data_IF_255829354369
#
_entry.id   IF_255829354369
#
_cell.length_a   1.000
_cell.length_b   1.000
_cell.length_c   1.000
_cell.angle_alpha   90.00
_cell.angle_beta   90.00
_cell.angle_gamma   90.00
#
_symmetry.space_group_name_H-M   'P 1'
#
loop_
_entity.id
_entity.type
_entity.pdbx_description
1 polymer ?
#
# COMPACT_ATOMS: atom_id res chain seq x y z
N UNK A 1 -4.77 44.65 -69.27
CA UNK A 1 -4.71 43.92 -70.44
C UNK A 1 -3.38 44.49 -70.91
N UNK A 2 -2.64 43.43 -71.23
CA UNK A 2 -0.57 43.10 -72.13
C UNK A 2 -0.85 44.28 -72.83
N UNK A 3 0.19 44.88 -73.25
CA UNK A 3 0.95 43.78 -73.50
C UNK A 3 2.23 43.80 -73.34
N UNK A 4 3.13 42.36 -72.84
CA UNK A 4 4.75 42.36 -73.46
C UNK A 4 5.99 42.78 -74.23
N UNK A 5 6.83 42.91 -73.52
CA UNK A 5 8.22 42.55 -74.42
C UNK A 5 9.16 42.43 -73.60
N UNK A 6 9.68 41.47 -74.46
CA UNK A 6 11.20 40.94 -73.76
C UNK A 6 12.67 41.18 -74.53
N UNK A 7 13.40 41.70 -73.42
CA UNK A 7 14.83 42.00 -73.88
C UNK A 7 15.55 40.77 -72.88
N UNK A 8 16.10 39.80 -73.72
CA UNK A 8 17.24 39.23 -72.96
C UNK A 8 18.59 39.91 -73.11
N UNK A 9 19.86 40.07 -71.81
CA UNK A 9 20.84 40.62 -72.42
C UNK A 9 21.89 39.49 -71.48
N UNK A 10 22.53 38.20 -72.72
CA UNK A 10 22.87 37.60 -72.48
C UNK A 10 24.79 38.06 -72.36
N UNK A 11 24.97 38.05 -70.48
CA UNK A 11 26.54 38.01 -70.63
C UNK A 11 27.24 37.10 -69.75
N UNK A 12 28.08 36.28 -70.62
CA UNK A 12 28.95 35.12 -69.96
C UNK A 12 30.00 35.49 -69.58
N UNK A 13 30.08 35.55 -68.55
CA UNK A 13 31.39 35.97 -67.70
C UNK A 13 31.75 34.42 -67.08
N UNK A 14 32.48 33.91 -67.86
CA UNK A 14 33.64 32.94 -67.70
C UNK A 14 34.67 33.33 -66.56
N UNK A 15 34.89 32.71 -65.86
CA UNK A 15 35.80 33.08 -64.66
C UNK A 15 36.30 32.01 -63.81
N UNK A 16 37.41 31.52 -63.96
CA UNK A 16 37.56 30.31 -63.87
C UNK A 16 37.51 29.37 -62.65
N UNK A 17 37.95 27.91 -62.00
CA UNK A 17 38.07 27.26 -61.28
C UNK A 17 39.41 27.72 -60.48
N UNK A 18 39.45 28.35 -59.37
CA UNK A 18 40.07 28.23 -58.53
C UNK A 18 39.28 27.94 -57.07
N UNK A 19 39.92 26.33 -56.90
CA UNK A 19 39.07 25.39 -55.98
C UNK A 19 39.50 26.24 -54.54
N UNK A 20 38.99 26.65 -54.23
CA UNK A 20 38.80 26.53 -52.39
C UNK A 20 37.80 26.07 -52.30
N UNK A 21 38.16 24.58 -51.97
CA UNK A 21 37.43 23.54 -50.77
C UNK A 21 37.45 23.93 -49.51
N UNK A 22 36.61 25.03 -49.08
CA UNK A 22 36.33 25.17 -48.21
C UNK A 22 35.74 24.16 -47.06
N UNK A 23 36.12 23.25 -46.74
CA UNK A 23 35.68 21.78 -46.02
C UNK A 23 34.44 22.60 -44.91
N UNK A 24 33.22 22.13 -44.85
CA UNK A 24 32.18 22.15 -44.37
C UNK A 24 32.69 22.35 -42.30
N UNK A 25 32.95 23.72 -41.87
CA UNK A 25 33.11 24.04 -40.63
C UNK A 25 32.15 22.83 -39.65
N UNK A 26 32.83 21.37 -39.16
CA UNK A 26 32.18 20.62 -38.46
C UNK A 26 32.02 21.36 -36.97
N UNK A 27 30.38 22.12 -37.35
CA UNK A 27 30.09 23.11 -35.98
C UNK A 27 29.67 21.77 -34.75
N UNK A 28 30.48 21.50 -33.93
CA UNK A 28 30.70 20.73 -33.03
C UNK A 28 29.73 21.82 -32.37
N UNK A 29 28.01 20.84 -32.60
CA UNK A 29 27.16 21.59 -31.61
C UNK A 29 27.79 20.89 -30.25
N UNK A 30 28.15 21.35 -29.42
CA UNK A 30 28.80 21.69 -28.13
C UNK A 30 27.05 21.75 -27.56
N UNK A 31 26.28 20.68 -27.48
CA UNK A 31 25.42 20.96 -26.64
C UNK A 31 25.18 21.49 -25.17
N UNK A 32 24.51 22.77 -24.71
CA UNK A 32 24.81 23.04 -23.79
C UNK A 32 25.15 23.06 -22.45
N UNK A 33 25.73 22.78 -21.80
CA UNK A 33 26.05 22.16 -20.50
C UNK A 33 24.84 21.69 -19.68
N UNK A 34 23.94 23.02 -19.32
CA UNK A 34 22.56 22.79 -18.88
C UNK A 34 21.66 22.15 -19.50
N UNK A 35 21.83 20.79 -21.00
CA UNK A 35 21.01 20.29 -21.38
C UNK A 35 21.75 18.93 -20.98
N UNK A 36 22.74 18.27 -20.10
CA UNK A 36 23.23 17.18 -19.21
C UNK A 36 23.33 17.28 -17.92
N UNK A 37 22.28 17.27 -17.25
CA UNK A 37 21.96 16.80 -16.06
C UNK A 37 21.79 15.05 -16.23
N UNK A 38 22.74 14.20 -16.32
CA UNK A 38 22.57 12.97 -16.85
C UNK A 38 21.95 12.00 -15.38
N UNK A 39 20.59 11.53 -15.58
CA UNK A 39 20.71 10.84 -14.48
C UNK A 39 21.78 9.77 -13.44
N UNK A 40 22.35 10.44 -12.62
CA UNK A 40 23.29 10.06 -11.52
C UNK A 40 23.28 8.64 -11.58
N UNK A 41 24.79 7.75 -12.06
CA UNK A 41 24.14 6.48 -12.19
C UNK A 41 25.37 5.84 -10.49
N UNK A 42 24.56 4.99 -9.97
CA UNK A 42 25.16 4.13 -9.40
C UNK A 42 25.56 2.71 -9.04
N UNK A 43 26.65 1.87 -8.22
CA UNK A 43 26.50 0.72 -8.04
C UNK A 43 26.14 0.08 -7.23
N UNK A 44 26.14 0.86 -5.90
CA UNK A 44 25.23 0.58 -4.72
C UNK A 44 24.25 1.35 -4.74
N UNK A 45 22.85 0.75 -3.51
CA UNK A 45 21.50 1.33 -3.49
C UNK A 45 22.02 2.18 -2.29
N UNK A 46 23.16 1.96 -1.63
CA UNK A 46 23.11 3.18 0.04
C UNK A 46 23.97 4.47 -0.94
N UNK A 47 24.82 4.10 -1.83
CA UNK A 47 25.31 5.91 -2.48
C UNK A 47 24.47 6.62 -2.79
N UNK A 48 23.28 5.54 -3.52
CA UNK A 48 22.24 5.97 -4.38
C UNK A 48 21.41 7.02 -3.80
N UNK A 49 20.61 6.16 -2.60
CA UNK A 49 20.13 6.65 -1.59
C UNK A 49 20.57 8.11 -0.47
N UNK A 50 21.99 7.77 -0.11
CA UNK A 50 22.55 8.55 0.24
C UNK A 50 22.86 10.08 -0.47
N UNK A 51 23.18 9.99 -1.34
CA UNK A 51 23.12 10.96 -2.15
C UNK A 51 21.12 11.51 -2.73
N UNK A 52 20.50 10.61 -2.82
CA UNK A 52 18.69 11.13 -3.05
C UNK A 52 18.50 11.83 -1.61
N UNK A 53 18.85 11.46 -0.43
CA UNK A 53 18.49 11.64 0.71
C UNK A 53 18.88 12.97 1.05
N UNK A 54 20.35 13.16 0.83
CA UNK A 54 20.99 14.97 1.17
C UNK A 54 20.53 15.25 0.08
N UNK A 55 20.36 15.06 -1.32
CA UNK A 55 19.90 16.18 -2.69
C UNK A 55 18.71 16.84 -2.01
N UNK A 56 17.82 15.81 -1.46
CA UNK A 56 16.42 15.80 -1.67
C UNK A 56 15.90 17.00 -0.31
N UNK A 57 16.89 16.45 0.96
CA UNK A 57 16.45 16.78 2.48
C UNK A 57 17.43 19.10 2.32
N UNK A 58 18.09 19.06 1.34
CA UNK A 58 18.75 20.20 1.42
C UNK A 58 17.92 21.27 0.22
N UNK A 59 17.36 20.56 -0.63
CA UNK A 59 16.26 21.36 -1.43
C UNK A 59 15.27 21.47 -0.66
N UNK A 60 14.46 21.02 -0.26
CA UNK A 60 13.67 20.89 0.97
C UNK A 60 13.54 21.88 1.79
N UNK A 61 14.97 21.94 2.55
CA UNK A 61 15.63 23.04 3.33
C UNK A 61 15.27 24.57 2.85
N UNK A 62 15.87 24.65 1.64
CA UNK A 62 16.03 26.09 0.96
C UNK A 62 14.16 26.39 0.86
N UNK A 63 13.64 25.12 0.05
CA UNK A 63 12.47 25.56 0.26
C UNK A 63 11.88 26.28 1.42
N UNK A 64 11.30 25.47 2.39
CA UNK A 64 10.87 26.01 3.72
C UNK A 64 11.91 27.33 4.43
N UNK A 65 12.24 27.44 4.19
CA UNK A 65 13.25 28.51 4.63
C UNK A 65 12.63 29.73 3.50
N UNK A 66 12.71 29.81 2.55
CA UNK A 66 11.79 30.78 1.87
C UNK A 66 10.05 30.66 2.25
N UNK A 67 9.38 29.59 2.01
CA UNK A 67 7.87 29.68 2.31
C UNK A 67 7.51 29.62 4.17
N UNK A 68 8.38 29.41 5.04
CA UNK A 68 8.02 29.64 6.26
C UNK A 68 8.85 30.70 7.25
N UNK A 69 9.29 31.39 6.74
CA UNK A 69 9.79 32.59 7.38
C UNK A 69 9.08 33.73 8.35
N UNK A 70 7.81 32.61 8.91
CA UNK A 70 7.01 33.54 9.68
C UNK A 70 6.38 32.62 10.69
N UNK A 71 6.91 31.57 11.23
CA UNK A 71 6.13 30.65 11.78
C UNK A 71 6.82 29.91 13.17
N UNK A 72 8.60 29.69 12.83
CA UNK A 72 9.10 28.84 13.69
C UNK A 72 9.12 27.31 13.63
N UNK A 73 7.89 26.96 13.15
CA UNK A 73 6.88 25.73 12.95
C UNK A 73 8.23 24.55 12.28
N UNK A 74 8.46 22.98 12.69
CA UNK A 74 8.88 22.41 11.82
C UNK A 74 8.26 21.87 10.97
N UNK A 75 8.15 21.99 9.62
CA UNK A 75 7.49 21.37 8.17
C UNK A 75 7.32 20.05 8.68
N UNK A 76 5.61 19.60 8.50
CA UNK A 76 5.19 18.04 8.93
C UNK A 76 5.44 17.37 7.72
N UNK A 77 6.33 16.36 7.83
CA UNK A 77 6.50 15.45 6.53
C UNK A 77 6.05 14.03 6.66
N UNK A 78 5.79 13.59 5.45
CA UNK A 78 5.66 12.08 5.78
C UNK A 78 6.69 11.15 4.63
N UNK A 79 7.13 10.64 5.08
CA UNK A 79 8.33 9.55 4.13
C UNK A 79 7.07 8.12 3.68
N UNK A 80 6.61 8.07 2.70
CA UNK A 80 5.79 7.12 2.35
C UNK A 80 6.30 6.03 1.72
N UNK A 81 5.67 4.79 1.10
CA UNK A 81 6.15 4.05 0.71
C UNK A 81 6.29 4.27 -0.61
N UNK A 82 7.51 4.12 -1.29
CA UNK A 82 7.62 3.90 -2.86
C UNK A 82 6.45 2.87 -3.29
N UNK A 83 6.03 2.83 -5.32
CA UNK A 83 5.47 1.85 -5.37
C UNK A 83 6.43 1.99 -6.70
N UNK A 84 6.38 0.23 -7.67
CA UNK A 84 6.31 -0.26 -8.83
C UNK A 84 6.28 0.51 -9.64
N UNK A 85 6.06 0.71 -11.00
CA UNK A 85 5.11 1.30 -11.94
C UNK A 85 3.86 0.19 -12.15
N UNK A 86 3.69 -0.56 -11.76
CA UNK A 86 2.50 -1.31 -11.55
C UNK A 86 1.63 -0.67 -10.12
N UNK A 87 2.44 0.06 -9.67
CA UNK A 87 1.07 0.24 -8.00
C UNK A 87 1.60 -0.46 -7.17
N UNK A 88 2.42 -1.63 -7.31
CA UNK A 88 2.48 -2.71 -5.93
C UNK A 88 3.90 -2.23 -4.91
N UNK A 89 3.53 -2.37 -3.68
CA UNK A 89 4.31 -1.99 -2.56
C UNK A 89 4.75 -3.34 -2.32
N UNK A 90 6.31 -2.95 -2.38
CA UNK A 90 7.58 -4.69 -2.26
C UNK A 90 8.17 -4.20 -0.86
N UNK A 91 8.71 -5.31 -0.63
CA UNK A 91 9.83 -5.04 0.65
C UNK A 91 11.00 -3.82 0.24
N UNK A 92 11.56 -3.84 -1.36
CA UNK A 92 12.05 -3.09 -1.72
C UNK A 92 11.98 -1.46 -1.64
N UNK A 93 10.58 -1.43 -2.18
CA UNK A 93 9.91 0.00 -1.56
C UNK A 93 9.66 0.66 -0.30
N UNK A 94 9.12 -0.32 1.03
CA UNK A 94 9.23 0.32 2.46
C UNK A 94 10.89 0.48 2.50
N UNK A 95 12.33 -0.20 2.24
CA UNK A 95 13.66 -0.47 2.45
C UNK A 95 13.71 0.87 1.97
N UNK A 96 13.41 1.69 0.94
CA UNK A 96 13.59 2.81 0.53
C UNK A 96 13.23 3.97 1.53
N UNK A 97 11.83 3.68 1.45
CA UNK A 97 11.60 4.52 2.08
C UNK A 97 12.37 4.78 3.61
N UNK A 98 12.61 3.77 3.95
CA UNK A 98 13.33 3.50 5.42
C UNK A 98 14.43 4.00 5.86
N UNK A 99 15.47 3.59 4.47
CA UNK A 99 16.98 4.61 4.49
C UNK A 99 16.47 5.80 3.81
N UNK A 100 15.85 6.41 3.99
CA UNK A 100 15.53 8.05 3.43
C UNK A 100 15.06 8.62 4.81
N UNK A 101 14.49 8.10 5.68
CA UNK A 101 13.75 8.44 6.88
C UNK A 101 15.07 9.56 7.73
N UNK A 102 16.38 8.81 7.80
CA UNK A 102 17.03 9.30 8.73
C UNK A 102 17.35 10.89 8.31
N UNK A 103 17.46 11.30 6.52
CA UNK A 103 17.84 12.40 6.60
C UNK A 103 17.03 13.36 6.79
N UNK A 104 15.68 13.53 6.74
CA UNK A 104 14.42 14.33 7.44
C UNK A 104 14.23 14.22 9.12
N UNK A 105 14.47 12.98 9.52
CA UNK A 105 13.92 12.87 10.95
C UNK A 105 14.68 13.39 11.67
N UNK A 106 16.79 13.46 11.79
CA UNK A 106 17.82 14.67 11.78
C UNK A 106 17.78 15.84 11.88
N UNK A 107 16.60 16.52 11.11
CA UNK A 107 16.43 17.92 10.83
C UNK A 107 15.73 18.51 12.03
N UNK A 108 16.18 19.86 12.43
CA UNK A 108 14.76 20.30 13.30
C UNK A 108 14.05 21.05 12.18
N UNK A 109 14.41 21.44 11.35
CA UNK A 109 13.20 22.02 9.94
C UNK A 109 11.81 20.84 9.53
N UNK A 110 11.83 19.55 10.15
CA UNK A 110 10.73 18.50 9.50
C UNK A 110 10.40 17.81 11.01
N UNK A 111 8.92 17.84 10.94
CA UNK A 111 8.79 16.69 11.95
C UNK A 111 8.23 15.67 11.14
N UNK A 112 9.11 14.37 11.11
CA UNK A 112 8.51 12.92 10.63
C UNK A 112 7.29 12.41 10.95
N UNK A 113 6.22 12.44 10.55
CA UNK A 113 5.63 11.39 11.25
C UNK A 113 5.35 10.09 11.09
N UNK A 114 5.19 9.42 12.32
CA UNK A 114 5.21 7.88 12.72
C UNK A 114 5.11 6.84 11.54
N UNK A 115 5.80 6.36 11.27
CA UNK A 115 5.26 5.05 10.21
C UNK A 115 4.02 4.34 10.65
N UNK A 116 3.67 3.87 11.98
CA UNK A 116 2.67 3.19 12.45
C UNK A 116 1.36 4.46 12.05
N UNK A 117 1.13 5.39 11.96
CA UNK A 117 0.12 5.94 11.64
C UNK A 117 0.05 5.71 10.15
N UNK A 118 0.59 6.35 9.34
CA UNK A 118 0.26 5.97 7.80
C UNK A 118 -0.22 4.48 7.78
N UNK A 119 0.23 3.17 8.27
CA UNK A 119 0.14 2.06 7.97
C UNK A 119 -1.31 2.02 8.60
N UNK A 120 -1.86 2.54 9.65
CA UNK A 120 -2.95 2.80 10.36
C UNK A 120 -4.25 3.56 9.23
N UNK A 121 -3.52 4.68 8.72
CA UNK A 121 -4.98 5.44 7.74
C UNK A 121 -4.95 4.55 6.38
N UNK A 122 -3.47 3.96 5.87
CA UNK A 122 -3.69 2.95 4.45
C UNK A 122 -4.89 1.29 5.01
N UNK A 123 -4.51 1.27 6.37
CA UNK A 123 -6.03 -0.26 6.58
C UNK A 123 -7.18 0.29 6.82
N UNK A 124 -7.60 1.36 7.26
CA UNK A 124 -9.09 2.24 7.88
C UNK A 124 -9.47 2.67 6.36
N UNK A 125 -8.65 2.75 5.51
CA UNK A 125 -9.29 3.89 4.04
C UNK A 125 -9.34 3.11 2.78
N UNK A 126 -8.82 1.92 3.34
CA UNK A 126 -8.82 0.77 1.92
C UNK A 126 -8.43 1.29 0.75
N UNK A 127 -7.48 1.92 0.47
CA UNK A 127 -7.22 2.61 -1.07
C UNK A 127 -7.17 0.89 -1.90
N UNK A 128 -8.11 1.38 -3.11
CA UNK A 128 -8.10 0.33 -4.35
C UNK A 128 -6.58 0.39 -5.03
N UNK A 129 -6.02 1.08 -5.12
CA UNK A 129 -4.64 1.02 -5.39
C UNK A 129 -3.70 1.41 -4.33
N UNK A 130 -2.15 1.71 -4.41
CA UNK A 130 -1.18 2.65 -3.88
C UNK A 130 -1.74 3.92 -3.73
N UNK A 131 -2.11 4.59 -2.79
CA UNK A 131 -2.22 6.38 -2.42
C UNK A 131 -0.85 6.99 -3.10
N UNK A 132 0.47 6.26 -3.41
CA UNK A 132 1.23 7.06 -3.82
C UNK A 132 1.84 7.08 -5.16
N UNK A 133 0.99 6.53 -6.39
CA UNK A 133 0.93 6.63 -7.57
C UNK A 133 1.36 7.67 -8.28
N UNK A 134 -0.10 8.62 -8.11
CA UNK A 134 -0.34 9.73 -8.58
C UNK A 134 -0.39 11.13 -7.52
N UNK A 135 -0.22 12.51 -8.20
CA UNK A 135 -0.38 13.33 -7.59
C UNK A 135 -1.77 13.94 -6.66
N UNK A 136 -2.65 13.35 -7.20
CA UNK A 136 -3.99 13.97 -6.58
C UNK A 136 -4.47 13.15 -5.48
N UNK A 137 -4.27 11.63 -5.46
CA UNK A 137 -4.30 10.71 -4.60
C UNK A 137 -3.26 11.06 -3.36
N UNK A 138 -1.95 10.89 -4.36
CA UNK A 138 -1.21 11.42 -2.56
C UNK A 138 -1.29 13.02 -2.15
N UNK A 139 -2.03 13.68 -2.10
CA UNK A 139 -2.39 14.86 -1.84
C UNK A 139 -3.57 14.06 -0.51
N UNK A 140 -4.73 13.68 -1.26
CA UNK A 140 -6.14 13.52 -0.77
C UNK A 140 -5.41 12.53 0.44
N UNK A 141 -4.48 11.51 0.56
CA UNK A 141 -3.60 10.93 1.27
C UNK A 141 -3.02 11.67 2.71
N UNK A 142 -2.25 12.31 2.01
CA UNK A 142 -1.70 13.32 3.12
C UNK A 142 -2.18 14.38 3.75
N UNK A 143 -3.50 14.96 3.28
CA UNK A 143 -4.36 15.62 4.49
C UNK A 143 -5.32 15.12 4.87
N UNK A 144 -5.62 13.39 4.97
CA UNK A 144 -5.77 12.20 5.97
C UNK A 144 -4.84 12.58 6.91
N UNK A 145 -3.72 12.52 6.95
CA UNK A 145 -2.89 12.02 7.87
C UNK A 145 -2.12 13.69 8.44
N UNK A 146 -2.92 14.92 8.12
CA UNK A 146 -2.01 15.86 8.46
C UNK A 146 -0.91 16.58 8.25
N UNK A 147 -0.22 15.86 7.21
CA UNK A 147 1.05 15.90 6.46
C UNK A 147 1.46 17.27 5.63
N UNK A 148 1.82 18.51 5.41
CA UNK A 148 2.43 19.76 4.94
C UNK A 148 3.15 18.94 3.49
N UNK A 149 4.06 17.74 3.57
CA UNK A 149 4.58 17.47 2.38
C UNK A 149 4.58 15.90 2.59
N UNK A 150 4.74 15.13 1.12
CA UNK A 150 4.70 13.66 1.49
C UNK A 150 5.75 13.42 0.22
N UNK A 151 6.73 12.62 0.68
CA UNK A 151 8.02 12.21 0.00
C UNK A 151 7.80 10.39 -0.35
N UNK A 152 7.32 10.45 -1.23
CA UNK A 152 7.25 9.43 -2.57
C UNK A 152 8.06 9.11 -3.66
N UNK A 153 8.01 7.94 -3.95
CA UNK A 153 8.32 7.80 -5.62
C UNK A 153 8.21 6.44 -6.39
N UNK A 154 8.57 6.14 -7.71
CA UNK A 154 8.09 4.86 -8.39
C UNK A 154 9.28 4.36 -8.68
N UNK A 155 9.53 3.36 -8.64
CA UNK A 155 10.30 2.05 -8.97
C UNK A 155 10.73 1.50 -10.47
N UNK A 156 11.43 1.35 -11.46
CA UNK A 156 11.22 0.81 -12.57
C UNK A 156 12.50 0.27 -12.53
N UNK A 157 12.27 -0.96 -13.65
CA UNK A 157 13.63 -1.68 -13.74
C UNK A 157 13.68 -1.72 -15.27
N UNK A 158 14.80 -1.41 -15.56
CA UNK A 158 15.28 -1.40 -16.86
C UNK A 158 16.39 -2.54 -17.62
N UNK A 159 16.31 -3.28 -17.82
CA UNK A 159 17.69 -3.78 -18.36
C UNK A 159 18.39 -4.42 -17.18
N UNK A 160 19.33 -4.56 -17.10
CA UNK A 160 20.36 -4.35 -15.97
C UNK A 160 20.68 -3.51 -14.81
N UNK A 161 19.97 -2.83 -14.41
CA UNK A 161 19.29 -1.36 -13.43
C UNK A 161 17.83 -1.55 -13.01
N UNK A 162 17.86 -0.50 -11.69
CA UNK A 162 16.55 -0.14 -10.81
C UNK A 162 16.84 1.15 -11.41
N UNK A 163 15.36 2.27 -11.61
CA UNK A 163 15.88 3.51 -11.50
C UNK A 163 14.80 3.86 -10.52
N UNK A 164 15.07 4.54 -9.40
CA UNK A 164 14.33 5.45 -7.79
C UNK A 164 14.46 6.66 -8.61
N UNK A 165 12.86 6.92 -9.20
CA UNK A 165 12.03 7.85 -9.23
C UNK A 165 11.78 8.61 -7.41
N UNK A 166 12.41 9.82 -7.09
CA UNK A 166 11.81 10.07 -5.69
C UNK A 166 11.12 11.68 -6.00
N UNK A 167 9.65 11.95 -5.54
CA UNK A 167 9.46 13.21 -5.45
C UNK A 167 9.01 13.57 -4.26
N UNK A 168 9.12 14.97 -3.85
CA UNK A 168 8.40 15.52 -2.85
C UNK A 168 7.01 16.37 -3.48
N UNK A 169 5.91 16.27 -2.89
CA UNK A 169 4.43 16.45 -3.09
C UNK A 169 3.91 17.63 -1.78
N UNK A 170 4.01 18.82 -2.11
CA UNK A 170 3.17 19.70 -1.51
C UNK A 170 1.70 19.52 -1.24
N UNK A 171 1.30 18.84 -0.04
CA UNK A 171 -0.12 18.55 0.29
C UNK A 171 -1.32 19.81 0.09
N UNK A 172 -0.52 20.93 0.46
CA UNK A 172 -1.46 21.83 0.21
C UNK A 172 -1.85 22.56 -0.98
N UNK A 173 -0.91 22.60 -1.51
CA UNK A 173 -1.03 23.25 -2.72
C UNK A 173 -1.22 21.87 -4.41
N UNK A 174 -0.99 20.83 -3.89
CA UNK A 174 -1.03 19.64 -4.94
C UNK A 174 0.31 19.94 -5.69
N UNK A 175 1.04 20.51 -5.68
CA UNK A 175 2.60 19.86 -6.57
C UNK A 175 3.41 19.99 -6.26
N UNK A 176 4.55 19.51 -7.33
CA UNK A 176 5.85 18.71 -6.72
C UNK A 176 6.17 19.97 -6.33
N UNK A 177 7.18 19.61 -5.48
CA UNK A 177 8.26 20.52 -4.67
C UNK A 177 10.24 20.29 -5.66
N UNK A 178 10.28 18.88 -4.93
CA UNK A 178 11.31 18.71 -6.08
C UNK A 178 11.05 16.83 -6.54
N UNK A 179 11.65 16.61 -7.86
CA UNK A 179 11.69 15.42 -7.91
C UNK A 179 13.27 14.93 -8.31
N UNK A 180 13.81 13.93 -8.27
CA UNK A 180 15.17 13.42 -8.33
C UNK A 180 14.54 12.07 -9.12
N UNK A 181 15.46 11.68 -9.66
CA UNK A 181 15.96 10.36 -10.84
C UNK A 181 17.36 9.93 -10.79
N UNK A 182 17.40 8.24 -10.30
CA UNK A 182 18.57 7.86 -9.99
C UNK A 182 19.11 6.36 -10.47
N UNK A 183 19.85 6.31 -11.18
CA UNK A 183 20.24 4.57 -11.77
C UNK A 183 21.05 4.09 -11.07
N UNK A 184 20.28 2.73 -10.84
CA UNK A 184 21.43 1.84 -9.62
C UNK A 184 21.60 0.67 -10.19
N UNK A 185 22.92 -0.06 -10.57
CA UNK A 185 23.00 -1.20 -11.27
C UNK A 185 22.52 -2.49 -10.54
N UNK A 186 21.71 -3.20 -11.27
CA UNK A 186 20.93 -4.42 -10.41
C UNK A 186 21.86 -5.68 -10.19
N UNK A 187 21.63 -5.93 -8.89
CA UNK A 187 21.94 -7.15 -8.16
C UNK A 187 21.05 -8.04 -7.52
N UNK A 188 21.10 -9.04 -6.88
CA UNK A 188 20.27 -10.26 -7.10
C UNK A 188 19.59 -10.00 -5.82
N UNK A 189 20.15 -9.39 -4.85
CA UNK A 189 19.02 -8.95 -3.65
C UNK A 189 18.53 -7.91 -3.47
N UNK A 190 18.66 -7.20 -4.88
CA UNK A 190 17.33 -6.12 -4.86
C UNK A 190 16.65 -6.67 -5.62
N UNK A 191 16.62 -7.45 -6.69
CA UNK A 191 15.71 -8.19 -7.40
C UNK A 191 15.17 -9.19 -5.89
N UNK A 192 15.45 -9.59 -5.14
CA UNK A 192 14.42 -10.41 -4.29
C UNK A 192 13.80 -9.56 -3.29
N UNK A 193 14.47 -8.43 -3.03
CA UNK A 193 13.64 -7.06 -2.20
C UNK A 193 12.54 -6.09 -3.45
N UNK A 194 12.63 -6.39 -4.32
CA UNK A 194 11.63 -6.07 -5.71
C UNK A 194 10.53 -6.95 -6.01
N UNK A 195 10.66 -8.33 -5.69
CA UNK A 195 9.79 -9.31 -5.81
C UNK A 195 8.99 -9.48 -4.64
N UNK A 196 9.69 -9.05 -3.37
CA UNK A 196 8.87 -9.66 -2.27
C UNK A 196 7.54 -8.93 -2.32
N UNK A 197 6.56 -9.18 -1.70
CA UNK A 197 5.96 -8.60 -0.73
C UNK A 197 5.89 -7.79 0.71
N UNK A 198 5.14 -7.32 0.62
CA UNK A 198 5.19 -6.35 2.50
C UNK A 198 4.09 -7.08 3.21
N UNK A 199 4.60 -8.09 4.51
CA UNK A 199 4.25 -8.60 5.39
C UNK A 199 2.49 -8.43 5.68
N UNK A 200 2.08 -6.82 5.71
CA UNK A 200 1.35 -6.61 7.09
C UNK A 200 0.55 -5.44 6.07
N UNK A 201 0.69 -5.31 4.68
CA UNK A 201 -0.42 -4.49 3.80
C UNK A 201 -1.47 -5.53 3.16
N UNK A 202 -1.47 -6.90 3.38
CA UNK A 202 -2.33 -7.54 3.08
C UNK A 202 -2.83 -8.75 4.32
N UNK A 203 -3.14 -7.99 5.25
CA UNK A 203 -4.22 -9.00 5.51
C UNK A 203 -5.14 -9.28 5.04
N UNK A 204 -5.59 -10.09 4.41
CA UNK A 204 -6.59 -10.22 3.64
C UNK A 204 -7.67 -10.06 4.60
N UNK A 205 -8.59 -8.99 3.63
CA UNK A 205 -9.59 -8.67 5.19
C UNK A 205 -10.51 -10.28 5.32
N UNK A 206 -10.50 -10.93 6.03
CA UNK A 206 -11.05 -11.97 6.73
C UNK A 206 -12.17 -11.45 6.24
N UNK A 207 -13.02 -12.17 5.52
CA UNK A 207 -14.77 -12.40 5.74
C UNK A 207 -14.94 -13.14 6.83
N UNK A 208 -14.81 -12.90 8.16
CA UNK A 208 -15.00 -13.99 9.28
C UNK A 208 -16.52 -13.53 9.18
N UNK A 209 -16.79 -14.83 8.59
CA UNK A 209 -18.32 -15.08 8.94
C UNK A 209 -18.51 -15.90 10.53
N UNK A 210 -18.96 -14.57 11.39
CA UNK A 210 -19.37 -14.54 12.65
C UNK A 210 -20.68 -15.37 12.44
N UNK A 211 -21.07 -16.38 13.60
CA UNK A 211 -22.34 -17.06 13.18
C UNK A 211 -22.89 -17.01 14.96
N UNK A 212 -24.05 -16.62 14.77
CA UNK A 212 -25.08 -16.73 15.99
C UNK A 212 -26.18 -17.48 16.17
N UNK A 213 -26.02 -18.33 17.45
CA UNK A 213 -27.32 -18.92 17.79
C UNK A 213 -27.59 -18.63 19.17
N UNK A 214 -29.39 -18.76 19.27
CA UNK A 214 -29.53 -18.38 20.87
C UNK A 214 -29.66 -20.30 21.52
N UNK A 215 -29.69 -20.18 22.28
CA UNK A 215 -29.94 -21.33 23.27
C UNK A 215 -30.73 -21.69 24.54
N UNK A 216 -31.87 -22.24 25.11
CA UNK A 216 -32.22 -21.86 26.09
C UNK A 216 -32.10 -23.39 26.81
N UNK A 217 -31.84 -22.78 28.41
CA UNK A 217 -31.77 -23.49 29.48
C UNK A 217 -32.86 -23.59 30.65
N UNK A 218 -33.16 -24.73 30.97
CA UNK A 218 -34.57 -25.27 31.83
C UNK A 218 -34.00 -25.31 33.03
N UNK A 219 -34.15 -25.02 34.17
CA UNK A 219 -33.88 -25.06 35.44
C UNK A 219 -34.28 -26.33 35.93
N UNK A 220 -33.43 -27.60 36.53
CA UNK A 220 -34.15 -28.75 37.04
C UNK A 220 -35.01 -28.38 38.41
N UNK A 221 -36.02 -29.23 38.46
CA UNK A 221 -37.08 -29.03 39.61
C UNK A 221 -36.25 -30.16 40.80
N UNK A 222 -35.35 -31.02 40.75
CA UNK A 222 -34.60 -31.62 41.40
C UNK A 222 -33.98 -31.00 42.61
N UNK A 223 -33.23 -29.44 42.04
CA UNK A 223 -32.08 -29.05 42.79
C UNK A 223 -33.33 -27.86 43.50
N UNK A 224 -33.14 -28.39 44.71
CA UNK A 224 -33.69 -27.33 45.77
C UNK A 224 -32.83 -25.66 46.43
N UNK A 225 -31.57 -25.78 45.37
CA UNK A 225 -30.81 -24.63 45.98
C UNK A 225 -30.61 -23.95 44.40
N UNK A 226 -31.75 -23.05 44.20
CA UNK A 226 -32.09 -21.86 42.98
C UNK A 226 -30.87 -21.40 42.41
N UNK A 227 -29.81 -21.43 42.93
CA UNK A 227 -28.63 -20.92 42.69
C UNK A 227 -28.10 -21.62 41.64
N UNK A 228 -28.12 -23.26 42.36
CA UNK A 228 -27.32 -24.35 41.07
C UNK A 228 -28.39 -24.75 40.63
N UNK A 229 -29.18 -24.80 40.51
CA UNK A 229 -30.16 -24.72 39.51
C UNK A 229 -30.14 -23.77 38.28
N UNK A 230 -30.34 -22.67 38.79
CA UNK A 230 -29.76 -21.57 37.84
C UNK A 230 -28.65 -21.78 37.04
N UNK A 231 -27.35 -22.30 37.69
CA UNK A 231 -25.88 -22.18 37.23
C UNK A 231 -25.72 -23.68 36.11
N UNK A 232 -27.30 -24.38 36.70
CA UNK A 232 -27.33 -25.93 35.67
C UNK A 232 -28.19 -25.53 34.44
N UNK A 233 -28.71 -24.79 34.22
CA UNK A 233 -29.93 -23.90 33.23
C UNK A 233 -28.77 -23.03 32.59
N UNK A 234 -27.72 -22.38 33.33
CA UNK A 234 -27.25 -21.77 32.07
C UNK A 234 -26.13 -22.74 31.31
N UNK A 235 -25.82 -24.20 31.98
CA UNK A 235 -24.90 -24.66 31.14
C UNK A 235 -25.71 -25.53 30.44
N UNK A 236 -26.88 -25.45 30.20
CA UNK A 236 -27.87 -26.22 29.38
C UNK A 236 -28.13 -25.37 28.37
N UNK A 237 -28.14 -24.01 28.66
CA UNK A 237 -28.42 -23.20 27.91
C UNK A 237 -26.85 -22.90 26.57
N UNK A 238 -26.17 -23.19 27.10
CA UNK A 238 -24.63 -22.95 26.69
C UNK A 238 -25.15 -24.75 25.57
N UNK A 239 -24.84 -25.48 25.79
CA UNK A 239 -25.02 -26.83 25.45
C UNK A 239 -26.10 -26.55 24.08
N UNK A 240 -27.03 -25.99 24.19
CA UNK A 240 -28.26 -25.98 23.33
C UNK A 240 -27.73 -24.87 22.46
N UNK A 241 -27.01 -23.70 22.43
CA UNK A 241 -26.60 -22.85 21.70
C UNK A 241 -25.71 -23.28 21.30
N UNK A 242 -24.51 -23.64 21.78
CA UNK A 242 -23.30 -24.64 21.08
C UNK A 242 -23.57 -25.65 19.42
N UNK A 243 -24.81 -26.16 20.35
CA UNK A 243 -25.24 -27.38 19.17
C UNK A 243 -26.24 -26.36 18.21
N UNK A 244 -27.29 -25.65 18.16
CA UNK A 244 -27.62 -24.80 17.21
C UNK A 244 -26.59 -23.90 16.24
N UNK A 245 -25.72 -23.77 16.97
CA UNK A 245 -24.34 -22.89 16.17
C UNK A 245 -23.39 -24.25 15.53
N UNK A 246 -23.76 -25.21 15.87
CA UNK A 246 -22.63 -26.02 14.90
C UNK A 246 -23.65 -26.72 13.60
N UNK A 247 -24.63 -27.19 13.85
CA UNK A 247 -25.95 -27.28 12.69
C UNK A 247 -26.28 -25.83 11.74
N UNK A 248 -25.81 -24.74 12.22
CA UNK A 248 -25.72 -23.63 11.22
C UNK A 248 -24.97 -23.44 10.45
N UNK A 249 -23.54 -24.10 10.71
CA UNK A 249 -22.29 -24.14 10.49
C UNK A 249 -22.65 -24.84 9.17
N UNK A 250 -22.78 -26.18 9.66
CA UNK A 250 -23.02 -27.26 9.21
C UNK A 250 -23.57 -27.81 7.83
N UNK A 251 -24.62 -26.64 8.00
CA UNK A 251 -25.84 -26.50 7.00
C UNK A 251 -25.33 -25.31 5.72
N UNK A 252 -24.61 -24.67 6.20
CA UNK A 252 -24.00 -23.55 4.99
C UNK A 252 -23.38 -23.87 3.54
N UNK A 253 -24.00 -24.14 2.61
CA UNK A 253 -23.49 -23.87 1.49
C UNK A 253 -21.93 -23.35 0.94
N UNK A 254 -21.57 -24.38 0.78
CA UNK A 254 -20.06 -23.97 -0.13
C UNK A 254 -19.82 -23.31 -1.51
N UNK A 255 -21.07 -24.47 -2.14
CA UNK A 255 -21.16 -24.46 -3.84
C UNK A 255 -22.77 -24.63 -3.97
N UNK A 256 -23.15 -24.62 -5.14
CA UNK A 256 -24.50 -24.74 -5.51
C UNK A 256 -25.20 -26.35 -4.69
N UNK A 257 -23.89 -27.12 -4.56
CA UNK A 257 -24.46 -28.41 -4.12
C UNK A 257 -23.82 -28.92 -3.11
N UNK A 258 -22.81 -28.59 -2.38
CA UNK A 258 -21.89 -28.99 -1.43
C UNK A 258 -22.59 -28.43 -0.33
N UNK A 259 -22.23 -28.75 0.93
CA UNK A 259 -22.65 -28.01 1.93
C UNK A 259 -21.47 -28.05 3.13
N UNK A 260 -20.86 -28.07 4.26
CA UNK A 260 -19.73 -27.82 4.80
C UNK A 260 -19.92 -29.38 5.68
N UNK A 261 -20.77 -29.88 5.96
CA UNK A 261 -21.08 -31.34 6.68
C UNK A 261 -20.78 -32.04 5.78
N UNK A 262 -21.13 -31.95 4.33
CA UNK A 262 -20.39 -33.26 3.01
C UNK A 262 -19.08 -32.73 3.24
N UNK A 263 -18.38 -31.78 2.68
CA UNK A 263 -17.10 -31.36 3.13
C UNK A 263 -16.00 -32.32 4.16
N UNK A 264 -16.68 -32.04 5.23
CA UNK A 264 -16.34 -32.64 6.45
C UNK A 264 -16.43 -34.04 6.45
N UNK A 265 -17.29 -34.86 6.26
CA UNK A 265 -17.33 -36.28 5.36
C UNK A 265 -15.73 -36.76 4.51
N UNK A 266 -15.89 -35.98 4.08
CA UNK A 266 -14.92 -36.04 2.93
C UNK A 266 -13.53 -35.54 3.15
N UNK A 267 -13.15 -34.43 3.79
CA UNK A 267 -11.78 -34.02 3.94
C UNK A 267 -11.91 -34.09 5.80
N UNK A 268 -10.93 -34.45 6.38
CA UNK A 268 -10.63 -34.68 8.15
C UNK A 268 -9.87 -33.32 8.32
N UNK A 269 -9.10 -32.51 7.03
CA UNK A 269 -8.69 -31.61 7.59
C UNK A 269 -9.98 -30.25 7.81
N UNK A 270 -10.75 -30.31 7.50
CA UNK A 270 -12.52 -29.56 7.23
C UNK A 270 -12.85 -30.08 9.43
N UNK A 271 -12.63 -31.00 9.23
CA UNK A 271 -13.48 -31.48 10.63
C UNK A 271 -12.32 -31.09 11.75
N UNK A 272 -11.25 -31.08 11.45
CA UNK A 272 -10.14 -30.83 12.88
C UNK A 272 -10.51 -28.85 12.60
N UNK A 273 -10.59 -28.37 11.40
CA UNK A 273 -10.36 -26.96 11.26
C UNK A 273 -12.04 -26.28 12.37
N UNK A 274 -12.60 -27.03 11.38
CA UNK A 274 -14.01 -26.72 11.99
C UNK A 274 -14.19 -26.72 14.02
N UNK A 275 -13.61 -27.96 14.45
CA UNK A 275 -13.97 -28.36 15.76
C UNK A 275 -12.39 -27.25 16.51
N UNK A 276 -11.92 -26.87 15.76
CA UNK A 276 -10.54 -25.52 16.27
C UNK A 276 -11.19 -24.28 16.77
N UNK A 277 -12.55 -24.21 15.27
CA UNK A 277 -13.32 -23.32 15.36
C UNK A 277 -14.28 -22.82 16.46
N UNK A 278 -14.61 -24.13 16.64
CA UNK A 278 -15.59 -24.08 17.85
C UNK A 278 -15.16 -23.57 18.93
N UNK A 279 -14.07 -23.83 19.69
CA UNK A 279 -13.43 -23.68 20.73
C UNK A 279 -13.05 -22.49 21.27
N UNK A 280 -13.43 -21.81 19.89
CA UNK A 280 -13.35 -19.60 19.62
C UNK A 280 -15.36 -19.61 20.24
N UNK A 281 -15.63 -20.38 20.51
CA UNK A 281 -16.71 -19.85 20.19
C UNK A 281 -17.35 -18.94 21.77
N UNK A 282 -17.97 -18.00 22.06
CA UNK A 282 -18.14 -17.06 23.36
C UNK A 282 -19.54 -17.00 23.30
N UNK A 283 -20.12 -16.37 25.09
CA UNK A 283 -21.49 -16.02 25.09
C UNK A 283 -21.23 -14.51 25.00
N UNK A 284 -22.35 -13.92 23.86
CA UNK A 284 -22.15 -12.20 24.13
C UNK A 284 -23.70 -11.74 24.64
N UNK A 285 -24.37 -13.03 24.98
CA UNK A 285 -25.55 -12.14 25.64
C UNK A 285 -26.04 -13.35 26.56
N UNK A 286 -26.91 -12.86 27.61
CA UNK A 286 -27.35 -13.50 28.47
C UNK A 286 -28.27 -13.21 29.16
N UNK A 287 -29.56 -13.57 29.39
CA UNK A 287 -31.04 -13.08 29.82
C UNK A 287 -31.86 -14.34 30.16
N UNK A 288 -31.94 -13.67 31.63
CA UNK A 288 -32.83 -14.48 32.76
C UNK A 288 -34.05 -14.82 32.82
N UNK A 289 -34.97 -15.40 32.55
CA UNK A 289 -36.51 -15.29 32.64
C UNK A 289 -37.14 -15.62 33.48
N UNK A 290 -38.47 -15.11 33.84
CA UNK A 290 -39.18 -15.13 35.36
C UNK A 290 -39.15 -16.11 35.84
N UNK A 291 -39.38 -17.31 34.82
CA UNK A 291 -39.48 -18.45 35.24
C UNK A 291 -38.38 -20.07 36.15
N UNK A 292 -37.24 -18.82 35.70
CA UNK A 292 -35.93 -19.06 35.99
C UNK A 292 -34.68 -20.05 35.05
N UNK A 293 -35.50 -19.87 33.74
CA UNK A 293 -35.10 -20.78 32.37
C UNK A 293 -34.31 -19.31 32.00
N UNK A 294 -32.61 -19.78 31.27
CA UNK A 294 -32.12 -18.79 31.00
C UNK A 294 -31.60 -18.86 29.81
N UNK A 295 -31.60 -18.01 28.73
CA UNK A 295 -30.93 -18.19 27.56
C UNK A 295 -30.09 -17.02 27.45
N UNK A 296 -29.63 -17.96 26.38
CA UNK A 296 -27.89 -17.51 25.78
C UNK A 296 -27.88 -17.30 24.52
N UNK A 297 -26.95 -16.49 24.29
CA UNK A 297 -26.37 -16.20 22.53
C UNK A 297 -25.09 -16.44 22.45
N UNK A 298 -24.53 -17.15 21.82
CA UNK A 298 -23.55 -17.79 21.68
C UNK A 298 -22.77 -16.86 19.90
N UNK A 299 -21.91 -16.87 19.95
CA UNK A 299 -20.79 -16.51 18.61
C UNK A 299 -20.07 -17.31 18.46
N UNK A 300 -19.34 -17.19 17.14
CA UNK A 300 -18.49 -18.10 16.98
C UNK A 300 -18.08 -17.77 15.42
N UNK A 301 -16.52 -17.21 15.41
CA UNK A 301 -16.01 -17.01 14.21
C UNK A 301 -15.43 -18.26 13.62
N UNK A 302 -15.49 -18.30 12.70
CA UNK A 302 -14.55 -19.61 11.92
C UNK A 302 -13.43 -18.63 11.27
N UNK A 303 -12.18 -20.06 11.37
CA UNK A 303 -11.04 -19.41 11.48
C UNK A 303 -10.48 -19.22 9.43
N UNK A 304 -9.65 -18.43 9.32
CA UNK A 304 -8.94 -18.32 8.76
C UNK A 304 -8.59 -19.71 7.36
N UNK A 305 -8.37 -20.58 7.73
CA UNK A 305 -7.51 -22.19 7.39
C UNK A 305 -8.49 -22.49 7.14
N UNK A 306 -9.58 -22.24 7.93
CA UNK A 306 -11.00 -23.20 7.35
C UNK A 306 -11.78 -22.48 6.25
N UNK A 307 -12.13 -21.56 6.35
CA UNK A 307 -12.55 -20.52 5.14
C UNK A 307 -11.67 -21.08 3.72
N UNK A 308 -10.56 -20.90 4.47
CA UNK A 308 -9.35 -21.10 2.83
C UNK A 308 -9.80 -22.51 2.72
N UNK A 309 -9.79 -23.07 2.81
CA UNK A 309 -9.77 -24.89 2.77
C UNK A 309 -11.12 -25.25 2.31
N UNK A 310 -12.13 -24.36 2.52
CA UNK A 310 -13.77 -24.43 2.01
C UNK A 310 -13.94 -24.01 0.31
N UNK A 311 -12.84 -23.17 0.07
CA UNK A 311 -12.84 -22.23 -0.94
C UNK A 311 -11.58 -22.42 -1.64
N UNK A 312 -11.14 -23.48 -1.75
CA UNK A 312 -9.52 -23.64 -2.47
C UNK A 312 -9.86 -24.69 -3.13
N UNK A 313 -10.85 -25.36 -3.57
CA UNK A 313 -11.24 -26.88 -4.27
C UNK A 313 -11.75 -26.34 -5.67
#
# INVERSE_FOLDING_TARGET
MKPIKIIAVLSLIIFSLAGCASRPATVKEEIPDTIKKRTPRFLSLDDALDYTGKALSNELKEIAKRDFSTSGKASVIVIADFATVEGKITRFSRYIADKLTPYFARSKNFSVLERALIDKVIQEHKFQASPFVDEDSTQEFGKLLGAETIITGTISELGNAFYINTKAVDVTKGNILSSLDVEIRRNARMVELYNADLPHLNKKKVITKVFRAQGIGIPSPKHTNKSVARALAFRAAKGDAMRNLLEQIQSTQVTSDTKIKDMMAENDTVRIQLNSSLRGARVVNKKQMPDGSVEVEMEVELTEDLINTLYSQ
#
